data_IF_021086870196
#
_entry.id   IF_021086870196
#
_cell.length_a   1.000
_cell.length_b   1.000
_cell.length_c   1.000
_cell.angle_alpha   90.00
_cell.angle_beta   90.00
_cell.angle_gamma   90.00
#
_symmetry.space_group_name_H-M   'P 1'
#
loop_
_entity.id
_entity.type
_entity.pdbx_description
1 polymer ?
#
# COMPACT_ATOMS: atom_id res chain seq x y z
N UNK A 1 2.38 -14.63 -2.26
CA UNK A 1 2.96 -13.94 -3.38
C UNK A 1 3.66 -14.58 -4.32
N UNK A 2 4.19 -14.65 -4.94
CA UNK A 2 5.51 -14.72 -5.89
C UNK A 2 5.99 -13.92 -6.86
N UNK A 3 7.05 -14.10 -6.82
CA UNK A 3 7.73 -12.79 -7.36
C UNK A 3 7.94 -13.75 -8.87
N UNK A 4 7.85 -12.68 -9.96
CA UNK A 4 8.27 -12.87 -11.21
C UNK A 4 9.64 -11.91 -11.92
N UNK A 5 10.04 -12.06 -13.09
CA UNK A 5 11.14 -11.54 -13.66
C UNK A 5 10.89 -11.06 -15.06
N UNK A 6 10.98 -9.92 -15.80
CA UNK A 6 10.48 -9.90 -17.49
C UNK A 6 11.53 -8.98 -17.84
N UNK A 7 12.63 -8.57 -18.50
CA UNK A 7 13.92 -8.44 -18.70
C UNK A 7 14.46 -7.71 -17.46
N UNK A 8 14.39 -6.93 -16.41
CA UNK A 8 15.03 -6.40 -15.58
C UNK A 8 13.69 -5.72 -14.26
N UNK A 9 12.65 -6.01 -15.23
CA UNK A 9 11.67 -5.74 -14.06
C UNK A 9 11.11 -6.97 -13.17
N UNK A 10 11.72 -6.40 -11.79
CA UNK A 10 11.28 -7.67 -10.71
C UNK A 10 9.76 -7.02 -10.61
N UNK A 11 8.58 -7.78 -10.30
CA UNK A 11 7.26 -7.53 -10.10
C UNK A 11 6.63 -8.94 -9.36
N UNK A 12 5.70 -8.90 -8.44
CA UNK A 12 4.92 -9.93 -7.46
C UNK A 12 3.81 -9.92 -8.49
N UNK A 13 3.01 -11.53 -7.92
CA UNK A 13 1.58 -11.54 -8.10
C UNK A 13 1.20 -12.18 -7.15
N UNK A 14 -0.35 -11.88 -6.90
CA UNK A 14 -1.26 -12.48 -5.54
C UNK A 14 -1.61 -14.67 -5.51
N UNK A 15 -1.18 -15.21 -5.02
CA UNK A 15 -1.44 -16.48 -5.18
C UNK A 15 -2.80 -17.20 -5.09
N UNK A 16 -3.71 -16.09 -4.45
CA UNK A 16 -5.04 -16.35 -4.43
C UNK A 16 -6.08 -16.06 -5.42
N UNK A 17 -5.13 -14.79 -6.37
CA UNK A 17 -5.87 -14.05 -7.74
C UNK A 17 -5.25 -14.95 -8.95
N UNK A 18 -6.29 -15.23 -9.73
CA UNK A 18 -6.13 -15.94 -11.01
C UNK A 18 -4.97 -15.57 -11.91
N UNK A 19 -4.73 -16.51 -12.26
CA UNK A 19 -3.19 -15.91 -13.58
C UNK A 19 -4.34 -16.26 -15.03
N UNK A 20 -4.44 -15.11 -16.06
CA UNK A 20 -4.60 -15.04 -17.33
C UNK A 20 -5.67 -14.46 -17.61
N UNK A 21 -6.75 -14.79 -16.33
CA UNK A 21 -7.90 -14.19 -16.48
C UNK A 21 -7.71 -12.80 -16.11
N UNK A 22 -6.73 -12.05 -15.14
CA UNK A 22 -7.00 -11.26 -13.98
C UNK A 22 -5.20 -10.57 -14.50
N UNK A 23 -4.97 -9.59 -15.14
CA UNK A 23 -3.95 -9.11 -15.14
C UNK A 23 -3.69 -8.38 -13.99
N UNK A 24 -2.59 -8.91 -13.28
CA UNK A 24 -2.30 -7.89 -12.10
C UNK A 24 -0.54 -8.23 -11.58
N UNK A 25 -0.36 -7.18 -10.98
CA UNK A 25 1.56 -6.71 -11.01
C UNK A 25 1.38 -5.59 -9.64
N UNK A 26 2.27 -6.30 -8.63
CA UNK A 26 2.74 -5.52 -7.55
C UNK A 26 4.57 -5.03 -7.89
N UNK A 27 4.63 -4.00 -8.49
CA UNK A 27 6.12 -3.95 -8.96
C UNK A 27 6.74 -3.66 -8.17
N UNK A 28 8.45 -3.90 -8.01
CA UNK A 28 9.18 -3.87 -7.07
C UNK A 28 9.94 -2.46 -7.66
N UNK A 29 10.50 -1.62 -6.45
CA UNK A 29 11.66 -0.50 -6.94
C UNK A 29 13.11 -0.71 -8.15
N UNK A 30 12.94 -1.86 -8.40
CA UNK A 30 13.97 -2.28 -9.74
C UNK A 30 13.49 -2.84 -10.99
N UNK A 31 14.53 -2.19 -11.69
CA UNK A 31 14.41 -2.26 -13.35
C UNK A 31 13.40 -1.13 -13.73
N UNK A 32 13.65 0.17 -13.15
CA UNK A 32 14.17 1.46 -13.46
C UNK A 32 14.84 2.16 -14.46
N UNK A 33 14.78 4.03 -14.48
CA UNK A 33 15.10 4.78 -15.29
C UNK A 33 15.67 6.00 -13.98
N UNK A 34 15.47 5.81 -13.04
CA UNK A 34 14.97 7.31 -12.07
C UNK A 34 16.38 6.78 -11.25
N UNK A 35 17.49 7.77 -10.96
CA UNK A 35 18.19 7.68 -10.12
C UNK A 35 17.80 8.45 -8.45
N UNK A 36 19.09 7.79 -7.67
CA UNK A 36 18.59 8.24 -6.45
C UNK A 36 18.19 9.42 -6.09
N UNK A 37 17.31 9.76 -5.09
CA UNK A 37 16.70 8.96 -4.28
C UNK A 37 15.25 7.79 -4.76
N UNK A 38 14.83 8.36 -5.83
CA UNK A 38 13.78 7.49 -6.30
C UNK A 38 14.28 6.29 -7.58
N UNK A 39 16.09 5.63 -7.13
CA UNK A 39 16.04 4.42 -7.64
C UNK A 39 15.34 2.97 -7.60
N UNK A 40 14.77 2.12 -8.53
CA UNK A 40 15.03 2.81 -9.78
C UNK A 40 13.40 3.18 -11.17
N UNK A 41 12.14 1.93 -10.33
CA UNK A 41 11.31 2.26 -10.85
C UNK A 41 9.90 3.22 -10.24
N UNK A 42 10.57 4.28 -10.34
CA UNK A 42 9.88 5.17 -9.24
C UNK A 42 8.33 5.63 -10.67
N UNK A 43 7.02 4.89 -10.16
CA UNK A 43 5.99 5.15 -10.82
C UNK A 43 5.09 6.53 -10.35
N UNK A 44 5.73 7.50 -9.64
CA UNK A 44 4.82 8.80 -9.11
C UNK A 44 5.35 9.73 -9.47
N UNK A 45 4.75 10.83 -10.47
CA UNK A 45 4.73 12.45 -10.41
C UNK A 45 4.63 13.21 -9.13
N UNK A 46 4.00 12.56 -8.26
CA UNK A 46 3.90 13.76 -6.90
C UNK A 46 5.33 13.45 -6.51
N UNK A 47 6.09 13.01 -6.93
CA UNK A 47 7.73 13.89 -6.00
C UNK A 47 8.79 14.06 -6.78
N UNK A 48 9.88 14.76 -6.27
CA UNK A 48 10.47 15.31 -6.80
C UNK A 48 11.66 14.65 -7.92
N UNK A 49 11.02 13.79 -8.87
CA UNK A 49 11.80 13.09 -9.49
C UNK A 49 11.61 13.44 -11.30
N UNK A 50 12.75 13.37 -12.03
CA UNK A 50 12.48 13.59 -13.43
C UNK A 50 11.08 13.01 -14.13
N UNK A 51 10.35 13.68 -14.79
CA UNK A 51 9.29 13.63 -15.66
C UNK A 51 9.24 12.78 -16.59
N UNK A 52 10.23 12.82 -17.18
CA UNK A 52 10.70 11.34 -18.43
C UNK A 52 11.10 10.62 -17.74
N UNK A 53 11.80 10.18 -17.06
CA UNK A 53 12.65 9.02 -15.79
C UNK A 53 11.22 8.45 -15.73
N UNK A 54 10.13 8.70 -14.87
CA UNK A 54 8.93 8.55 -14.43
C UNK A 54 8.16 8.35 -15.98
N UNK A 55 8.05 8.56 -16.95
CA UNK A 55 7.17 8.26 -18.09
C UNK A 55 7.53 7.12 -18.50
N UNK A 56 9.03 7.05 -18.36
CA UNK A 56 9.75 5.68 -18.98
C UNK A 56 9.23 4.61 -18.16
N UNK A 57 9.38 4.60 -17.19
CA UNK A 57 9.55 3.68 -15.64
C UNK A 57 7.86 2.82 -16.13
N UNK A 58 6.78 3.84 -15.93
CA UNK A 58 5.43 3.69 -16.51
C UNK A 58 5.17 2.88 -17.88
N UNK A 59 5.95 3.30 -18.97
CA UNK A 59 5.77 2.74 -20.15
C UNK A 59 6.64 0.75 -19.77
N UNK A 60 7.50 1.05 -19.15
CA UNK A 60 8.17 -0.22 -19.16
C UNK A 60 7.30 -1.11 -17.95
N UNK A 61 6.71 -0.83 -17.33
CA UNK A 61 5.78 -1.52 -16.02
C UNK A 61 4.24 -1.85 -16.98
N UNK A 62 3.34 -0.68 -18.00
CA UNK A 62 2.28 -0.91 -18.22
C UNK A 62 2.57 -1.88 -19.47
N UNK A 63 3.86 -2.03 -20.26
CA UNK A 63 3.88 -2.50 -21.30
C UNK A 63 3.86 -4.12 -21.37
N UNK A 64 4.22 -4.36 -20.05
CA UNK A 64 4.10 -6.27 -19.18
C UNK A 64 2.75 -6.45 -19.73
N UNK A 65 1.70 -5.51 -19.89
CA UNK A 65 0.26 -5.85 -19.78
C UNK A 65 -0.12 -5.53 -21.34
N UNK A 66 1.05 -5.53 -22.55
CA UNK A 66 0.50 -4.78 -23.71
C UNK A 66 -0.34 -3.14 -23.55
N UNK A 67 -0.06 -2.26 -22.32
CA UNK A 67 -0.36 -1.19 -22.41
C UNK A 67 0.14 0.05 -22.17
N UNK A 68 -0.01 1.45 -22.53
CA UNK A 68 0.50 2.46 -22.33
C UNK A 68 -0.09 3.23 -21.51
N UNK A 69 0.68 4.56 -21.22
CA UNK A 69 0.36 5.75 -20.04
C UNK A 69 -0.99 6.11 -20.76
N UNK A 70 -1.19 6.22 -21.50
CA UNK A 70 -2.83 6.40 -22.41
C UNK A 70 -3.93 5.72 -22.26
N UNK A 71 -3.79 4.53 -22.04
CA UNK A 71 -4.83 3.28 -22.25
C UNK A 71 -4.86 2.94 -20.75
N UNK A 72 -4.88 3.51 -18.97
CA UNK A 72 -4.65 3.07 -17.98
C UNK A 72 -5.03 4.32 -17.25
N UNK A 73 -5.53 4.06 -16.10
CA UNK A 73 -6.65 4.79 -15.09
C UNK A 73 -5.88 5.13 -14.05
N UNK A 74 -5.44 6.86 -13.89
CA UNK A 74 -4.86 6.96 -12.65
C UNK A 74 -5.45 7.05 -11.63
N UNK A 75 -5.38 7.52 -10.20
CA UNK A 75 -5.98 8.31 -9.37
C UNK A 75 -5.43 9.43 -8.46
N UNK A 76 -6.01 10.16 -7.97
CA UNK A 76 -5.12 11.52 -7.51
C UNK A 76 -5.55 11.38 -5.87
N UNK A 77 -4.73 10.20 -5.25
CA UNK A 77 -4.79 10.27 -4.04
C UNK A 77 -4.62 11.21 -2.51
N UNK A 78 -6.07 11.05 -1.82
CA UNK A 78 -6.51 12.02 -0.90
C UNK A 78 -6.29 11.41 0.34
N UNK A 79 -5.90 10.19 0.84
CA UNK A 79 -5.98 9.41 2.02
C UNK A 79 -7.18 9.47 2.10
N UNK A 80 -8.46 9.29 1.86
CA UNK A 80 -9.88 9.42 2.08
C UNK A 80 -10.49 7.76 1.98
N UNK A 81 -11.77 7.39 1.98
CA UNK A 81 -11.86 6.35 1.46
C UNK A 81 -13.19 6.35 -0.11
N UNK A 82 -12.71 7.22 -0.65
CA UNK A 82 -13.73 8.05 -1.78
C UNK A 82 -13.95 6.56 -2.76
N UNK A 83 -14.66 6.14 -3.63
CA UNK A 83 -14.19 4.85 -4.31
C UNK A 83 -14.86 5.81 -5.95
N UNK A 84 -14.60 5.49 -6.79
CA UNK A 84 -15.16 5.54 -8.48
C UNK A 84 -15.27 4.75 -9.41
N UNK A 85 -16.35 4.42 -9.89
CA UNK A 85 -16.52 3.57 -10.83
C UNK A 85 -16.00 4.70 -12.14
N UNK A 86 -14.53 3.59 -12.43
CA UNK A 86 -14.22 3.88 -14.33
C UNK A 86 -14.57 3.44 -14.83
N UNK A 87 -14.40 3.77 -16.43
CA UNK A 87 -14.28 3.05 -17.63
C UNK A 87 -13.44 3.30 -18.51
N UNK A 88 -13.62 3.28 -19.62
CA UNK A 88 -12.49 3.11 -21.24
C UNK A 88 -12.78 4.98 -20.90
N UNK A 89 -13.75 5.61 -21.48
CA UNK A 89 -13.55 7.03 -21.04
C UNK A 89 -12.31 7.93 -20.01
N UNK A 90 -12.42 7.22 -19.04
CA UNK A 90 -10.77 7.63 -18.37
C UNK A 90 -9.77 7.11 -18.18
N UNK A 91 -9.53 6.33 -19.66
CA UNK A 91 -8.09 6.04 -20.07
C UNK A 91 -7.88 6.81 -20.65
N UNK A 92 -6.11 7.02 -19.89
CA UNK A 92 -5.28 8.10 -19.52
C UNK A 92 -5.50 9.23 -18.60
N UNK A 93 -6.33 8.92 -18.29
CA UNK A 93 -6.91 10.00 -16.97
C UNK A 93 -6.62 9.92 -15.90
N UNK A 94 -6.51 11.18 -14.81
CA UNK A 94 -6.02 10.96 -13.58
C UNK A 94 -7.96 11.61 -12.51
N UNK A 95 -8.28 10.41 -12.24
CA UNK A 95 -9.68 10.73 -11.27
C UNK A 95 -9.44 11.15 -10.21
N UNK A 96 -9.92 12.36 -9.84
CA UNK A 96 -9.51 13.22 -8.67
C UNK A 96 -10.54 12.75 -7.45
N UNK A 97 -8.95 13.41 -6.15
CA UNK A 97 -10.14 13.44 -4.81
C UNK A 97 -10.50 12.02 -4.74
N UNK A 98 -9.62 10.88 -5.13
CA UNK A 98 -10.25 9.02 -4.63
C UNK A 98 -9.35 8.28 -3.81
N UNK A 99 -9.44 7.43 -3.05
CA UNK A 99 -8.04 6.06 -2.81
C UNK A 99 -8.96 5.10 -3.52
N UNK A 100 -9.96 4.79 -4.23
CA UNK A 100 -10.46 3.37 -4.48
C UNK A 100 -10.74 3.72 -6.02
N UNK A 101 -10.84 2.44 -6.90
CA UNK A 101 -11.43 2.68 -8.28
C UNK A 101 -12.00 1.46 -8.52
N UNK A 102 -12.79 1.26 -9.07
CA UNK A 102 -13.55 0.09 -9.51
C UNK A 102 -14.23 0.30 -11.04
N UNK A 103 -14.05 -1.13 -11.73
CA UNK A 103 -14.37 -1.41 -13.05
C UNK A 103 -15.21 -2.97 -13.42
N UNK A 104 -15.81 -3.05 -14.52
CA UNK A 104 -15.84 -4.36 -15.13
C UNK A 104 -15.24 -4.29 -16.56
N UNK A 105 -14.69 -3.16 -16.89
CA UNK A 105 -14.48 -3.14 -18.55
C UNK A 105 -12.98 -3.87 -18.78
N UNK A 106 -13.21 -4.62 -19.95
CA UNK A 106 -11.57 -5.50 -19.92
C UNK A 106 -10.34 -4.59 -20.24
N UNK A 107 -11.23 -3.30 -21.09
CA UNK A 107 -9.94 -2.37 -21.70
C UNK A 107 -9.98 -1.16 -20.70
N UNK A 108 -9.95 -1.30 -19.32
CA UNK A 108 -10.23 -0.21 -18.33
C UNK A 108 -8.97 -0.79 -17.24
N UNK A 109 -7.79 -0.23 -17.40
CA UNK A 109 -6.72 -0.87 -16.65
C UNK A 109 -6.15 0.46 -15.55
N UNK A 110 -6.33 -0.36 -13.99
CA UNK A 110 -6.69 0.63 -12.93
C UNK A 110 -4.53 0.61 -12.62
N UNK A 111 -4.21 1.83 -12.26
CA UNK A 111 -2.95 1.94 -11.14
C UNK A 111 -2.51 2.65 -10.53
N UNK A 112 -2.04 2.56 -9.57
CA UNK A 112 -2.29 3.42 -8.29
C UNK A 112 -0.45 3.16 -7.95
N UNK A 113 -0.06 4.28 -7.27
CA UNK A 113 1.56 4.20 -6.80
C UNK A 113 1.61 4.58 -5.00
N UNK A 114 2.67 3.51 -4.39
CA UNK A 114 2.34 3.41 -3.28
C UNK A 114 4.60 3.86 -2.54
N UNK A 115 4.04 3.91 -0.79
CA UNK A 115 5.02 3.68 -0.48
C UNK A 115 4.53 3.53 0.73
N UNK A 116 4.58 2.52 1.38
CA UNK A 116 3.76 2.13 2.67
C UNK A 116 2.55 2.18 2.97
N UNK A 117 1.57 3.14 2.43
CA UNK A 117 0.12 2.67 2.35
C UNK A 117 -0.16 1.44 1.73
N UNK A 118 -0.85 0.59 2.13
CA UNK A 118 -1.27 -0.79 1.45
C UNK A 118 -1.96 -0.76 0.25
N UNK A 119 -1.58 -1.50 -0.60
CA UNK A 119 -2.42 -1.24 -1.63
C UNK A 119 -3.88 -2.77 -1.76
N UNK A 120 -5.23 -2.57 -1.70
CA UNK A 120 -5.82 -3.11 -1.52
C UNK A 120 -6.59 -3.85 -3.08
N UNK A 121 -6.69 -4.82 -3.32
CA UNK A 121 -6.92 -5.52 -4.78
C UNK A 121 -7.96 -6.42 -4.42
N UNK A 122 -9.32 -6.17 -5.20
CA UNK A 122 -9.98 -7.04 -5.08
C UNK A 122 -11.05 -7.68 -6.53
N UNK A 123 -10.85 -8.85 -6.62
CA UNK A 123 -11.51 -8.85 -7.82
C UNK A 123 -12.87 -10.26 -7.72
N UNK A 124 -13.78 -9.54 -8.38
CA UNK A 124 -15.04 -10.30 -8.86
C UNK A 124 -14.91 -11.11 -9.72
N UNK A 125 -15.03 -12.80 -9.79
CA UNK A 125 -15.21 -14.01 -11.02
C UNK A 125 -16.37 -13.63 -11.60
N UNK A 126 -17.21 -13.82 -10.93
CA UNK A 126 -18.58 -14.11 -11.39
C UNK A 126 -19.19 -12.51 -12.11
N UNK A 127 -18.65 -11.58 -11.94
CA UNK A 127 -19.05 -10.28 -12.50
C UNK A 127 -17.87 -9.69 -13.06
N UNK A 128 -17.32 -9.86 -13.25
CA UNK A 128 -15.82 -9.87 -14.31
C UNK A 128 -15.57 -8.59 -13.59
N UNK A 129 -15.45 -8.17 -12.08
CA UNK A 129 -15.30 -6.54 -11.66
C UNK A 129 -14.16 -6.64 -10.90
N UNK A 130 -13.25 -5.74 -11.17
CA UNK A 130 -11.59 -5.29 -10.11
C UNK A 130 -12.24 -4.12 -9.80
N UNK A 131 -11.19 -3.88 -8.05
CA UNK A 131 -11.25 -2.74 -7.85
C UNK A 131 -9.89 -2.68 -6.96
N UNK A 132 -9.17 -1.45 -7.51
CA UNK A 132 -7.53 -0.71 -7.08
C UNK A 132 -7.83 -0.15 -5.53
N UNK A 133 -7.76 -0.46 -3.91
CA UNK A 133 -7.69 0.75 -3.14
C UNK A 133 -6.28 1.39 -2.72
N UNK A 134 -6.14 2.15 -2.01
CA UNK A 134 -4.80 3.21 -1.57
C UNK A 134 -5.42 3.41 -0.14
N UNK A 135 -4.93 2.41 0.65
CA UNK A 135 -5.28 2.58 2.12
C UNK A 135 -4.39 2.53 3.15
N UNK A 136 -4.00 4.24 3.64
CA UNK A 136 -2.85 4.31 4.87
C UNK A 136 -3.74 4.32 5.41
N UNK A 137 -3.26 4.49 6.96
CA UNK A 137 -3.60 4.86 8.22
C UNK A 137 -5.29 5.50 8.12
N UNK A 138 -5.24 6.69 7.61
CA UNK A 138 -6.55 7.22 7.46
C UNK A 138 -7.85 6.54 6.32
N UNK A 139 -7.34 5.63 5.49
CA UNK A 139 -7.99 4.93 4.60
C UNK A 139 -8.68 3.31 5.61
N UNK A 140 -7.29 3.32 6.47
CA UNK A 140 -8.56 1.66 7.37
C UNK A 140 -9.31 2.87 8.23
N UNK A 141 -8.70 3.71 9.00
CA UNK A 141 -9.81 3.66 10.11
C UNK A 141 -11.25 4.43 9.23
N UNK A 142 -10.78 5.31 7.91
CA UNK A 142 -12.35 5.58 7.07
C UNK A 142 -12.64 4.61 6.34
N UNK A 143 -12.82 3.01 6.52
CA UNK A 143 -12.85 2.28 6.33
C UNK A 143 -13.07 2.01 4.38
N UNK A 144 -11.99 1.98 3.56
CA UNK A 144 -11.76 2.18 2.28
C UNK A 144 -12.03 0.98 1.93
N UNK A 145 -11.17 -0.01 2.30
CA UNK A 145 -11.76 -1.47 2.13
C UNK A 145 -12.99 -2.17 1.86
N UNK A 146 -13.86 -1.82 3.13
CA UNK A 146 -15.10 -1.71 2.94
C UNK A 146 -15.96 -0.77 2.02
N UNK A 147 -15.56 0.29 1.67
CA UNK A 147 -16.14 1.03 0.86
C UNK A 147 -15.72 0.47 -0.94
N UNK A 148 -14.53 -0.08 -0.79
CA UNK A 148 -14.72 -0.27 -2.33
C UNK A 148 -15.72 -1.76 -2.36
N UNK A 149 -15.98 -2.29 -1.14
CA UNK A 149 -16.63 -3.92 -0.96
C UNK A 149 -17.72 -3.36 -1.60
N UNK A 150 -18.52 -2.35 -0.84
CA UNK A 150 -19.52 -2.03 -0.75
C UNK A 150 -19.99 -1.27 -2.23
N UNK A 151 -19.06 -0.31 -2.95
CA UNK A 151 -19.32 0.38 -4.01
C UNK A 151 -19.23 -1.20 -5.41
N UNK A 152 -18.55 -1.79 -5.53
CA UNK A 152 -18.68 -3.43 -5.76
C UNK A 152 -19.87 -4.47 -6.29
N UNK A 153 -20.88 -4.27 -4.52
CA UNK A 153 -21.69 -4.32 -4.46
C UNK A 153 -22.95 -3.94 -5.62
N UNK A 154 -22.86 -2.26 -5.06
CA UNK A 154 -23.87 -1.52 -5.83
C UNK A 154 -24.17 -1.56 -6.96
N UNK A 155 -22.25 -1.43 -7.98
CA UNK A 155 -22.30 -1.27 -8.98
C UNK A 155 -22.71 -2.43 -9.99
N UNK A 156 -21.69 -3.57 -9.33
CA UNK A 156 -21.65 -4.87 -10.70
C UNK A 156 -22.95 -5.97 -9.87
N UNK A 157 -23.53 -5.73 -8.55
CA UNK A 157 -24.15 -5.85 -7.99
C UNK A 157 -23.08 -7.62 -7.19
N UNK A 158 -21.88 -7.84 -7.31
CA UNK A 158 -21.16 -8.62 -6.38
C UNK A 158 -21.58 -9.09 -4.80
N UNK A 159 -21.10 -10.26 -4.87
CA UNK A 159 -21.69 -10.89 -3.37
C UNK A 159 -19.82 -10.48 -2.57
N UNK A 160 -20.12 -10.13 -1.52
CA UNK A 160 -18.90 -10.01 -0.73
C UNK A 160 -18.11 -10.76 -0.56
N UNK A 161 -19.28 -12.25 -0.35
CA UNK A 161 -18.85 -13.70 0.22
C UNK A 161 -18.06 -14.43 -1.27
N UNK A 162 -18.14 -13.70 -2.73
CA UNK A 162 -17.26 -14.25 -3.67
C UNK A 162 -16.21 -13.53 -4.48
N UNK A 163 -15.81 -12.14 -3.60
CA UNK A 163 -14.77 -11.67 -3.81
C UNK A 163 -13.50 -12.09 -3.29
N UNK A 164 -12.47 -12.18 -4.06
CA UNK A 164 -11.12 -12.87 -4.00
C UNK A 164 -10.46 -11.15 -4.06
N UNK A 165 -9.65 -11.14 -2.66
CA UNK A 165 -9.63 -9.99 -1.72
C UNK A 165 -7.89 -10.02 -1.91
N UNK A 166 -6.57 -9.20 -1.69
CA UNK A 166 -5.84 -9.20 -1.19
C UNK A 166 -5.08 -7.97 -1.20
N UNK A 167 -4.30 -7.96 0.23
CA UNK A 167 -3.85 -6.52 0.74
C UNK A 167 -2.38 -6.51 0.74
N UNK A 168 -1.89 -5.60 -0.56
CA UNK A 168 -0.16 -5.78 -1.03
C UNK A 168 0.65 -5.39 0.54
N UNK A 169 1.91 -5.08 -0.02
CA UNK A 169 3.10 -4.76 0.89
C UNK A 169 2.63 -2.91 0.99
N UNK A 170 3.12 -2.90 2.14
CA UNK A 170 3.14 -1.93 3.07
C UNK A 170 3.63 -1.98 4.20
N UNK A 171 3.92 -0.82 5.17
CA UNK A 171 4.54 -0.73 6.17
C UNK A 171 3.80 -1.81 7.49
N UNK A 172 4.55 -2.60 7.98
CA UNK A 172 3.90 -3.60 9.15
C UNK A 172 4.64 -3.03 10.47
N UNK A 173 3.46 -3.58 11.37
CA UNK A 173 3.58 -3.30 13.20
C UNK A 173 5.39 -3.64 13.75
N UNK A 174 5.99 -4.00 12.41
CA UNK A 174 7.71 -4.04 13.16
C UNK A 174 8.25 -2.79 12.82
N UNK A 175 7.93 -1.89 12.13
CA UNK A 175 8.59 -0.39 11.65
C UNK A 175 7.45 0.85 11.74
N UNK A 176 6.11 0.35 11.90
CA UNK A 176 4.89 1.06 11.79
C UNK A 176 4.51 1.73 13.06
N UNK A 177 5.77 2.72 13.96
CA UNK A 177 5.48 3.84 14.72
C UNK A 177 4.71 4.53 14.50
N UNK A 178 4.06 4.68 15.78
CA UNK A 178 2.45 5.77 15.73
C UNK A 178 2.47 6.37 16.88
N UNK A 179 2.25 8.00 16.83
CA UNK A 179 1.71 9.05 18.39
C UNK A 179 -0.04 9.26 17.72
N UNK A 180 -0.43 9.80 19.06
CA UNK A 180 -1.64 9.98 19.49
C UNK A 180 -2.42 10.35 18.36
N UNK A 181 -2.10 10.94 17.46
CA UNK A 181 -3.70 11.41 16.79
C UNK A 181 -3.95 10.10 15.67
N UNK A 182 -3.01 8.81 15.36
CA UNK A 182 -3.30 7.81 14.95
C UNK A 182 -4.07 6.54 16.14
N UNK A 183 -3.25 6.59 17.16
CA UNK A 183 -4.01 6.14 18.16
C UNK A 183 -5.28 6.07 18.54
N UNK A 184 -5.44 7.18 19.25
CA UNK A 184 -6.81 7.84 18.97
C UNK A 184 -8.12 7.65 17.65
N UNK A 185 -7.36 8.11 16.76
CA UNK A 185 -8.18 7.30 15.66
C UNK A 185 -8.53 5.24 15.58
N UNK A 186 -7.30 5.05 15.51
CA UNK A 186 -7.81 3.70 15.99
C UNK A 186 -8.53 3.47 17.12
N UNK A 187 -8.47 3.47 17.97
CA UNK A 187 -9.52 3.19 19.00
C UNK A 187 -10.53 3.43 18.80
N UNK A 188 -11.23 4.65 18.13
CA UNK A 188 -12.37 5.57 17.61
C UNK A 188 -12.75 4.40 16.44
N UNK A 189 -12.17 4.03 16.00
CA UNK A 189 -12.35 3.32 14.52
C UNK A 189 -12.83 1.89 14.64
N UNK A 190 -12.37 1.15 15.44
CA UNK A 190 -11.67 -0.20 15.70
C UNK A 190 -12.45 -0.88 17.04
N UNK A 191 -13.59 -1.65 16.93
CA UNK A 191 -14.07 -2.62 17.83
C UNK A 191 -12.98 -3.49 18.41
N UNK A 192 -11.68 -3.92 18.42
CA UNK A 192 -10.93 -4.00 19.01
C UNK A 192 -9.81 -3.59 18.86
N UNK A 193 -9.08 -2.68 19.31
CA UNK A 193 -8.30 -1.77 19.00
C UNK A 193 -6.95 -2.32 19.00
N UNK A 194 -6.32 -3.03 20.29
CA UNK A 194 -5.32 -3.41 21.01
C UNK A 194 -5.26 -4.45 20.40
N UNK A 195 -5.93 -4.99 19.30
CA UNK A 195 -5.16 -6.12 18.57
C UNK A 195 -4.29 -5.69 17.51
N UNK A 196 -4.70 -4.58 17.32
CA UNK A 196 -3.76 -3.48 15.88
C UNK A 196 -2.65 -2.56 16.27
N UNK A 197 -2.66 -2.66 17.66
CA UNK A 197 -1.73 -1.83 18.71
C UNK A 197 -0.61 -2.57 19.17
N UNK A 198 0.35 -2.50 19.04
CA UNK A 198 1.51 -3.66 19.54
C UNK A 198 2.46 -2.36 20.08
N UNK A 199 2.25 -3.37 21.54
CA UNK A 199 3.54 -2.24 22.25
C UNK A 199 5.08 -3.40 21.91
N UNK A 200 6.14 -2.60 21.88
CA UNK A 200 7.58 -3.27 21.08
C UNK A 200 8.30 -2.45 22.07
N UNK A 201 9.30 -3.11 22.81
CA UNK A 201 10.01 -2.59 23.71
C UNK A 201 11.47 -2.21 23.15
N UNK A 202 11.81 -1.22 22.94
CA UNK A 202 12.87 -1.05 22.66
C UNK A 202 14.09 -1.52 23.02
N UNK A 203 14.59 -2.92 22.01
CA UNK A 203 15.70 -3.66 22.32
C UNK A 203 16.97 -2.75 22.10
N UNK A 204 17.92 -2.37 22.49
CA UNK A 204 18.98 -2.19 22.48
C UNK A 204 19.49 -2.12 20.83
N UNK A 205 19.33 -2.86 20.30
CA UNK A 205 19.87 -3.05 18.59
C UNK A 205 19.40 -1.71 18.12
N UNK A 206 18.05 -1.07 18.35
CA UNK A 206 17.67 0.03 17.41
C UNK A 206 18.21 1.32 17.79
N UNK A 207 18.86 1.14 19.41
CA UNK A 207 19.34 2.65 19.52
C UNK A 207 20.52 3.52 18.78
N UNK A 208 21.13 2.25 18.03
CA UNK A 208 22.92 2.44 17.56
C UNK A 208 22.56 3.10 15.91
N UNK A 209 21.05 3.32 15.46
CA UNK A 209 21.30 4.24 13.98
C UNK A 209 21.42 5.95 14.23
N UNK A 210 21.09 6.35 15.52
CA UNK A 210 20.75 7.93 16.28
C UNK A 210 22.38 8.03 16.51
N UNK A 211 23.42 8.18 15.73
CA UNK A 211 24.51 9.14 15.40
C UNK A 211 24.04 10.29 15.91
N UNK A 212 23.97 11.26 16.99
CA UNK A 212 24.21 12.24 17.35
C UNK A 212 23.38 12.76 18.96
N UNK A 213 23.76 11.49 19.94
CA UNK A 213 23.72 12.06 21.40
C UNK A 213 25.33 12.30 22.03
N UNK A 214 25.46 13.07 22.74
CA UNK A 214 26.87 13.89 23.30
C UNK A 214 26.90 12.66 24.61
N UNK A 215 28.47 12.06 24.40
CA UNK A 215 28.28 11.06 25.41
C UNK A 215 28.48 11.65 27.47
N UNK A 216 27.35 10.79 27.62
CA UNK A 216 27.53 11.59 28.86
C UNK A 216 28.43 11.57 30.02
N UNK A 217 29.03 12.53 30.70
CA UNK A 217 30.23 12.74 31.64
C UNK A 217 29.85 12.07 32.78
N UNK A 218 30.89 11.65 33.13
CA UNK A 218 30.24 10.57 34.71
C UNK A 218 30.38 11.69 36.09
N UNK A 219 29.99 11.44 36.56
CA UNK A 219 29.08 12.33 37.84
C UNK A 219 27.97 12.19 38.38
N UNK A 220 26.74 11.39 38.13
CA UNK A 220 25.59 11.80 39.22
C UNK A 220 24.99 10.59 39.98
N UNK A 221 24.92 10.63 41.33
CA UNK A 221 24.47 9.57 42.32
C UNK A 221 23.68 8.54 41.52
N UNK A 222 23.47 7.24 41.72
CA UNK A 222 22.19 6.23 41.35
C UNK A 222 21.04 7.00 42.07
N UNK A 223 19.77 7.31 41.44
CA UNK A 223 18.66 7.44 41.97
C UNK A 223 17.81 6.23 41.27
N UNK A 224 17.63 5.08 41.74
CA UNK A 224 16.50 4.62 41.61
C UNK A 224 15.37 5.18 41.07
N UNK A 225 15.08 5.85 40.20
CA UNK A 225 14.20 5.86 39.11
C UNK A 225 14.17 4.78 38.47
N UNK A 226 12.27 4.16 38.66
CA UNK A 226 12.08 3.62 38.05
C UNK A 226 12.04 3.54 36.24
N UNK A 227 11.86 2.28 35.70
CA UNK A 227 12.88 1.98 34.42
C UNK A 227 11.23 2.33 33.84
N UNK A 228 11.05 3.48 33.23
CA UNK A 228 9.78 3.59 32.34
C UNK A 228 10.42 3.49 30.96
N UNK A 229 9.76 2.16 31.04
CA UNK A 229 10.22 1.43 29.70
C UNK A 229 8.98 2.06 28.75
N UNK A 230 9.15 3.00 27.78
CA UNK A 230 9.19 3.85 26.68
C UNK A 230 8.13 2.68 25.44
N UNK A 231 7.15 2.59 25.77
CA UNK A 231 6.87 1.59 25.02
C UNK A 231 6.02 2.12 23.74
N UNK A 232 6.62 2.48 23.01
CA UNK A 232 6.07 2.83 21.80
C UNK A 232 5.00 1.87 20.86
N UNK A 233 3.98 2.78 20.84
CA UNK A 233 2.30 1.81 20.09
C UNK A 233 2.86 1.83 18.34
N UNK A 234 2.75 0.62 17.85
CA UNK A 234 2.99 0.17 16.63
C UNK A 234 1.68 -0.30 16.21
N UNK A 235 1.52 0.09 15.15
CA UNK A 235 -0.23 0.31 14.47
C UNK A 235 0.18 -0.98 13.30
N UNK A 236 -0.85 -2.09 13.25
CA UNK A 236 -0.81 -3.22 12.45
C UNK A 236 -2.00 -2.55 11.01
N UNK A 237 -1.06 -1.86 9.78
CA UNK A 237 -1.96 -1.72 9.15
C UNK A 237 -2.25 -2.48 8.13
N UNK A 238 -1.60 -3.90 7.97
CA UNK A 238 -2.09 -5.00 7.08
C UNK A 238 -3.30 -5.42 8.19
N UNK A 239 -2.88 -5.70 9.28
CA UNK A 239 -4.48 -5.88 9.71
C UNK A 239 -5.45 -5.72 9.94
N UNK A 240 -5.74 -4.09 10.11
CA UNK A 240 -6.61 -3.36 10.11
C UNK A 240 -7.24 -3.36 8.55
N UNK A 241 -6.44 -3.38 7.83
CA UNK A 241 -7.08 -3.46 5.93
C UNK A 241 -7.66 -5.04 5.94
N UNK A 242 -7.32 -5.97 6.55
CA UNK A 242 -8.05 -7.16 6.42
C UNK A 242 -9.45 -7.31 7.18
N UNK A 243 -8.71 -7.20 8.31
CA UNK A 243 -10.30 -6.77 9.55
C UNK A 243 -11.46 -5.64 8.75
N UNK A 244 -10.98 -4.72 8.09
CA UNK A 244 -12.29 -4.10 7.50
C UNK A 244 -12.65 -4.95 6.29
N UNK A 245 -11.92 -5.63 5.22
CA UNK A 245 -12.16 -6.66 4.01
C UNK A 245 -13.54 -7.71 4.80
N UNK A 246 -12.96 -8.28 6.24
CA UNK A 246 -13.64 -9.49 6.38
C UNK A 246 -15.11 -8.90 7.32
N UNK A 247 -14.96 -7.29 8.07
CA UNK A 247 -16.23 -7.27 8.13
C UNK A 247 -17.02 -6.84 7.23
N UNK A 248 -17.02 -6.37 6.08
CA UNK A 248 -17.73 -6.25 4.85
C UNK A 248 -17.86 -7.58 4.06
N UNK A 249 -17.66 -8.89 4.78
CA UNK A 249 -17.91 -10.28 4.05
C UNK A 249 -17.45 -10.62 3.51
N UNK A 250 -15.93 -10.16 2.95
CA UNK A 250 -15.10 -10.69 2.15
C UNK A 250 -14.54 -12.22 2.87
N UNK A 251 -14.76 -12.73 2.49
CA UNK A 251 -14.47 -14.15 3.15
C UNK A 251 -12.36 -14.68 2.26
N UNK A 252 -11.95 -14.24 1.42
CA UNK A 252 -10.58 -14.69 1.57
C UNK A 252 -10.12 -13.62 1.01
N UNK A 253 -8.93 -13.15 2.02
CA UNK A 253 -7.92 -12.34 1.75
C UNK A 253 -6.46 -13.01 1.71
N UNK A 254 -5.74 -12.49 1.01
CA UNK A 254 -4.40 -12.51 1.08
C UNK A 254 -3.64 -11.78 1.64
N UNK A 255 -2.93 -11.25 2.50
CA UNK A 255 -1.43 -10.76 2.72
C UNK A 255 -0.61 -11.15 2.55
N UNK A 256 0.27 -9.76 1.70
CA UNK A 256 1.40 -9.98 1.36
C UNK A 256 2.50 -9.94 2.80
N UNK A 257 2.97 -10.81 2.93
CA UNK A 257 4.41 -10.73 4.16
C UNK A 257 5.19 -10.00 3.89
N UNK A 258 5.45 -8.90 3.07
CA UNK A 258 6.60 -7.54 3.10
C UNK A 258 5.80 -6.78 3.74
N UNK A 259 6.48 -5.98 4.91
CA UNK A 259 6.67 -4.59 5.35
C UNK A 259 8.11 -4.04 4.39
N UNK A 260 6.99 -2.88 3.69
CA UNK A 260 7.73 -1.86 2.30
C UNK A 260 9.06 -1.31 3.34
N UNK A 261 9.01 -1.21 4.45
CA UNK A 261 10.37 -0.51 5.52
C UNK A 261 11.47 -1.14 5.87
N UNK A 262 11.05 -2.51 6.11
CA UNK A 262 12.25 -3.82 6.38
C UNK A 262 12.72 -4.01 4.88
N UNK A 263 11.71 -3.91 3.49
CA UNK A 263 12.30 -4.17 2.35
C UNK A 263 12.89 -3.60 1.43
N UNK A 264 13.10 -2.08 1.92
CA UNK A 264 13.52 -1.03 0.99
C UNK A 264 14.60 -1.63 -0.42
N UNK A 265 15.12 -2.96 -0.12
CA UNK A 265 15.79 -3.45 -1.45
C UNK A 265 14.73 -3.87 -2.31
N UNK A 266 13.29 -3.87 -2.38
CA UNK A 266 12.32 -4.43 -3.05
C UNK A 266 11.10 -3.17 -2.93
N UNK A 267 10.78 -2.31 -1.89
CA UNK A 267 10.25 -1.17 -2.28
C UNK A 267 10.61 -0.33 -1.78
N UNK A 268 9.62 1.04 -1.93
CA UNK A 268 10.08 2.17 -1.73
C UNK A 268 9.07 2.29 -0.34
N UNK A 269 10.01 2.98 0.47
CA UNK A 269 9.23 3.28 2.05
C UNK A 269 9.59 4.92 2.25
N UNK A 270 8.33 5.32 2.27
CA UNK A 270 8.16 6.75 3.08
C UNK A 270 8.75 6.84 4.58
N UNK A 271 8.26 5.65 5.35
CA UNK A 271 9.29 6.09 6.59
C UNK A 271 10.33 5.69 6.89
N UNK A 272 10.83 4.63 5.90
CA UNK A 272 12.38 4.31 6.26
C UNK A 272 13.62 4.96 5.23
N UNK A 273 13.07 5.95 4.07
CA UNK A 273 13.79 6.77 3.80
C UNK A 273 13.51 8.10 3.64
N UNK A 274 12.51 8.53 5.14
CA UNK A 274 12.55 9.78 5.55
C UNK A 274 11.93 11.09 4.39
N UNK A 275 10.89 10.17 4.13
CA UNK A 275 10.33 10.99 2.73
C UNK A 275 10.76 11.00 1.60
N UNK A 276 12.06 10.55 1.54
CA UNK A 276 13.19 11.22 0.00
C UNK A 276 12.94 9.99 -0.56
N UNK A 277 12.16 9.39 -0.99
CA UNK A 277 12.04 7.78 -2.10
C UNK A 277 10.65 7.90 -2.98
N UNK A 278 10.74 6.98 -3.53
CA UNK A 278 9.57 6.95 -5.08
C UNK A 278 8.87 6.13 -4.38
N UNK A 279 8.13 6.01 -5.21
CA UNK A 279 6.46 4.71 -5.09
C UNK A 279 6.59 3.72 -6.63
N UNK A 280 6.45 2.77 -5.64
CA UNK A 280 6.73 1.41 -6.59
C UNK A 280 4.84 1.66 -6.86
N UNK A 281 4.42 0.89 -8.24
CA UNK A 281 3.21 0.97 -8.68
C UNK A 281 2.49 -0.43 -8.61
N UNK A 282 0.96 -0.40 -8.70
CA UNK A 282 0.22 -1.53 -8.66
C UNK A 282 -0.45 -1.58 -10.04
N UNK A 283 -0.44 -2.16 -10.34
CA UNK A 283 -1.59 -2.49 -11.65
C UNK A 283 -2.51 -3.84 -11.35
N UNK A 284 -3.50 -3.63 -12.00
CA UNK A 284 -4.79 -4.35 -12.34
C UNK A 284 -5.96 -4.03 -13.31
N UNK A 285 -6.08 -5.52 -14.29
CA UNK A 285 -6.65 -5.17 -15.87
C UNK A 285 -7.58 -6.71 -15.81
N UNK A 286 -8.88 -6.45 -16.25
CA UNK A 286 -9.04 -7.64 -16.90
C UNK A 286 -8.76 -8.23 -17.85
#
# INVERSE_FOLDING_TARGET
>A
MKSYTHDDLLYFRFDGLPNGTLHHAVFSRRGGTSLAPFDSLNMSLAVADERDRVYANRRRAYGLFGRDTDTVVHAHLVHGATVARVTTAENGTWVHHVDGLITDQPDCVLTMSFADCAPIVLYDPIHRAIGLGHAGWKGAVADLPGALVRAMGEQFGSDPADLLAAVGPCIGPCCYEVGEIVIDAVRAAFASPDELLHRQSITAHQASTDNHAPLPTRHSPLTTDLLTTDHRLHFDLPAANRRNLLNAGVRHVELSEHCTACRTDLFFSHRAEKGRTGRFGVVLGL
#
